data_IF_403667044333
#
_entry.id   IF_403667044333
#
_cell.length_a   1.000
_cell.length_b   1.000
_cell.length_c   1.000
_cell.angle_alpha   90.00
_cell.angle_beta   90.00
_cell.angle_gamma   90.00
#
_symmetry.space_group_name_H-M   'P 1'
#
loop_
_entity.id
_entity.type
_entity.pdbx_description
1 polymer ?
#
# COMPACT_ATOMS: atom_id res chain seq x y z
N UNK A 1 -21.00 -15.18 2.32
CA UNK A 1 -20.58 -14.63 1.38
C UNK A 1 -19.44 -15.70 0.88
N UNK A 2 -19.47 -15.35 -0.80
CA UNK A 2 -18.25 -16.29 -1.77
C UNK A 2 -16.86 -16.40 -1.20
N UNK A 3 -16.38 -17.52 -0.69
CA UNK A 3 -14.68 -17.43 -0.48
C UNK A 3 -14.04 -16.48 -1.75
N UNK A 4 -14.42 -16.52 -2.89
CA UNK A 4 -14.21 -15.88 -4.07
C UNK A 4 -14.08 -14.27 -3.91
N UNK A 5 -15.12 -13.75 -3.66
CA UNK A 5 -15.51 -12.38 -3.17
C UNK A 5 -14.29 -11.90 -2.18
N UNK A 6 -13.88 -12.78 -1.19
CA UNK A 6 -13.49 -11.98 0.03
C UNK A 6 -11.64 -12.31 -0.25
N UNK A 7 -11.45 -13.42 -1.51
CA UNK A 7 -10.14 -13.17 -2.42
C UNK A 7 -10.05 -12.16 -3.08
N UNK A 8 -11.05 -12.45 -3.79
CA UNK A 8 -10.72 -10.97 -5.19
C UNK A 8 -11.03 -9.37 -4.08
N UNK A 9 -11.81 -8.90 -3.16
CA UNK A 9 -11.24 -8.22 -2.39
C UNK A 9 -10.13 -7.94 -1.42
N UNK A 10 -9.49 -8.95 -1.49
CA UNK A 10 -8.41 -8.51 -0.79
C UNK A 10 -6.98 -8.21 -1.92
N UNK A 11 -7.07 -9.02 -2.93
CA UNK A 11 -6.10 -8.49 -3.35
C UNK A 11 -6.18 -7.63 -4.83
N UNK A 12 -7.62 -7.36 -4.76
CA UNK A 12 -7.88 -6.44 -5.78
C UNK A 12 -6.49 -4.91 -5.38
N UNK A 13 -6.69 -4.32 -4.57
CA UNK A 13 -5.83 -3.13 -4.30
C UNK A 13 -4.26 -3.56 -5.33
N UNK A 14 -3.68 -4.89 -4.63
CA UNK A 14 -2.80 -5.34 -5.39
C UNK A 14 -2.67 -5.12 -6.69
N UNK A 15 -3.39 -6.10 -7.23
CA UNK A 15 -3.69 -6.60 -8.69
C UNK A 15 -3.67 -5.14 -9.41
N UNK A 16 -4.61 -3.81 -8.74
CA UNK A 16 -4.66 -2.37 -9.55
C UNK A 16 -2.88 -2.29 -9.82
N UNK A 17 -1.97 -2.40 -8.95
CA UNK A 17 -0.82 -1.81 -8.85
C UNK A 17 -0.03 -1.92 -10.64
N UNK A 18 0.01 -2.95 -11.20
CA UNK A 18 0.32 -2.82 -12.49
C UNK A 18 -0.35 -1.85 -13.43
N UNK A 19 -1.80 -1.84 -13.51
CA UNK A 19 -3.18 -0.89 -13.92
C UNK A 19 -2.27 0.68 -13.90
N UNK A 20 -2.01 0.82 -12.06
CA UNK A 20 -1.51 2.05 -11.97
C UNK A 20 -0.13 2.72 -12.91
N UNK A 21 0.86 1.71 -13.04
CA UNK A 21 2.00 1.45 -13.40
C UNK A 21 2.18 1.92 -14.70
N UNK A 22 1.34 1.35 -15.53
CA UNK A 22 1.00 1.42 -16.91
C UNK A 22 0.50 3.39 -17.28
N UNK A 23 0.03 3.75 -16.27
CA UNK A 23 -1.43 4.59 -16.31
C UNK A 23 0.14 5.64 -15.99
N UNK A 24 0.80 5.09 -15.15
CA UNK A 24 2.06 6.51 -14.45
C UNK A 24 3.01 6.39 -15.41
N UNK A 25 3.19 5.37 -16.46
CA UNK A 25 4.74 5.24 -16.67
C UNK A 25 4.02 6.20 -18.05
N UNK A 26 2.79 5.54 -18.98
CA UNK A 26 2.39 6.01 -20.16
C UNK A 26 2.14 8.17 -19.90
N UNK A 27 2.15 8.59 -19.27
CA UNK A 27 2.31 9.55 -18.92
C UNK A 27 0.44 10.24 -18.58
N UNK A 28 -0.27 9.19 -18.41
CA UNK A 28 -2.13 9.47 -18.29
C UNK A 28 -2.06 10.02 -17.08
N UNK A 29 -1.25 9.65 -15.99
CA UNK A 29 -1.16 10.42 -15.02
C UNK A 29 -0.08 10.84 -14.55
N UNK A 30 0.09 12.50 -14.73
CA UNK A 30 1.18 13.27 -14.22
C UNK A 30 0.69 13.46 -13.01
N UNK A 31 2.04 13.63 -12.26
CA UNK A 31 2.11 14.20 -10.96
C UNK A 31 2.66 15.69 -10.49
N UNK A 32 3.23 15.60 -11.95
CA UNK A 32 4.47 16.64 -12.44
C UNK A 32 5.98 16.40 -12.11
N UNK A 33 6.14 14.97 -11.68
CA UNK A 33 7.42 14.47 -11.48
C UNK A 33 7.98 14.09 -12.58
N UNK A 34 7.67 13.72 -13.79
CA UNK A 34 7.84 13.01 -14.97
C UNK A 34 7.83 11.20 -14.38
N UNK A 35 9.29 10.72 -14.66
CA UNK A 35 10.21 9.55 -14.49
C UNK A 35 9.88 9.80 -12.89
N UNK A 36 9.78 10.70 -12.23
CA UNK A 36 9.93 10.46 -10.62
C UNK A 36 8.32 10.25 -10.64
N UNK A 37 7.45 10.21 -10.79
CA UNK A 37 6.51 10.03 -10.37
C UNK A 37 6.15 8.45 -10.39
N UNK A 38 7.12 7.50 -10.62
CA UNK A 38 7.08 6.30 -10.59
C UNK A 38 7.48 5.87 -8.96
N UNK A 39 8.00 6.42 -8.32
CA UNK A 39 7.81 6.35 -6.61
C UNK A 39 7.30 6.40 -5.99
N UNK A 40 5.75 7.10 -6.35
CA UNK A 40 4.57 7.33 -6.16
C UNK A 40 3.79 5.53 -5.83
N UNK A 41 4.79 4.85 -6.80
CA UNK A 41 3.37 3.29 -6.68
C UNK A 41 4.53 2.38 -5.52
N UNK A 42 5.10 3.14 -5.07
CA UNK A 42 6.06 2.33 -3.45
C UNK A 42 5.02 2.20 -2.24
N UNK A 43 4.77 3.53 -2.15
CA UNK A 43 3.35 3.56 -1.27
C UNK A 43 2.19 3.01 -1.49
N UNK A 44 1.32 2.58 -2.77
CA UNK A 44 0.81 1.58 -2.94
C UNK A 44 0.74 0.22 -2.87
N UNK A 45 1.95 -0.40 -3.35
CA UNK A 45 2.54 -1.54 -3.05
C UNK A 45 2.74 -1.81 -1.73
N UNK A 46 3.26 -1.09 -0.75
CA UNK A 46 3.53 -1.75 0.63
C UNK A 46 2.30 -1.62 1.09
N UNK A 47 1.28 -0.66 0.89
CA UNK A 47 -0.28 -0.48 1.26
C UNK A 47 -0.99 -1.76 0.90
N UNK A 48 -1.10 -2.12 -0.49
CA UNK A 48 -1.74 -3.50 -0.79
C UNK A 48 -1.22 -4.60 -0.35
N UNK A 49 0.22 -4.86 -0.29
CA UNK A 49 0.55 -6.03 0.62
C UNK A 49 -0.06 -6.29 1.92
N UNK A 50 0.31 -5.09 2.83
CA UNK A 50 -0.17 -5.26 3.95
C UNK A 50 -1.60 -5.00 4.40
N UNK A 51 -2.33 -4.90 3.55
CA UNK A 51 -3.99 -4.83 3.58
C UNK A 51 -3.98 -6.29 3.21
N UNK A 52 -3.43 -6.81 2.21
CA UNK A 52 -3.77 -8.42 1.79
C UNK A 52 -3.45 -9.50 3.02
N UNK A 53 -2.31 -9.66 2.99
CA UNK A 53 -1.98 -9.70 4.33
C UNK A 53 -2.86 -9.61 5.85
N UNK A 54 -3.11 -8.63 6.14
CA UNK A 54 -3.95 -8.55 7.55
C UNK A 54 -5.08 -9.28 7.16
N UNK A 55 -5.93 -9.38 6.11
CA UNK A 55 -7.26 -9.54 5.57
C UNK A 55 -6.99 -11.01 5.69
N UNK A 56 -5.92 -11.56 5.57
CA UNK A 56 -5.70 -13.33 5.11
C UNK A 56 -5.10 -13.58 6.74
N UNK A 57 -4.86 -12.84 7.51
CA UNK A 57 -4.45 -12.83 9.20
C UNK A 57 -5.69 -12.99 9.72
N UNK A 58 -6.90 -11.93 9.81
CA UNK A 58 -8.10 -11.65 10.61
C UNK A 58 -8.97 -12.97 9.81
N UNK A 59 -9.03 -13.46 8.70
CA UNK A 59 -9.56 -14.53 8.06
C UNK A 59 -9.29 -15.58 8.89
N UNK A 60 -8.18 -15.86 9.12
CA UNK A 60 -7.56 -17.39 10.24
C UNK A 60 -8.32 -17.16 11.32
N UNK A 61 -8.34 -15.99 11.89
CA UNK A 61 -9.24 -15.61 13.09
C UNK A 61 -10.93 -15.72 13.02
N UNK A 62 -11.19 -15.84 11.93
CA UNK A 62 -12.69 -16.02 11.94
C UNK A 62 -13.42 -14.95 11.78
N UNK A 63 -12.49 -13.46 11.27
CA UNK A 63 -13.44 -12.17 11.85
C UNK A 63 -14.69 -12.23 10.37
N UNK A 64 -15.49 -11.23 10.91
CA UNK A 64 -16.20 -11.18 10.08
C UNK A 64 -15.91 -10.20 9.07
N UNK A 65 -16.17 -10.46 7.30
CA UNK A 65 -15.53 -9.59 6.16
C UNK A 65 -15.40 -8.08 6.25
N UNK A 66 -15.82 -7.32 7.01
CA UNK A 66 -16.56 -6.18 6.78
C UNK A 66 -15.46 -5.09 7.85
N UNK A 67 -15.50 -6.23 9.17
CA UNK A 67 -14.35 -6.06 9.79
C UNK A 67 -13.24 -6.53 9.50
N UNK A 68 -12.42 -7.41 8.76
CA UNK A 68 -11.29 -7.53 8.60
C UNK A 68 -10.63 -6.05 7.25
N UNK A 69 -11.87 -5.87 6.42
CA UNK A 69 -11.15 -4.77 5.25
C UNK A 69 -11.06 -3.55 6.16
N UNK A 70 -11.94 -2.66 7.00
CA UNK A 70 -12.09 -1.64 7.86
C UNK A 70 -10.49 -1.23 8.59
N UNK A 71 -10.11 -3.06 9.28
CA UNK A 71 -9.08 -3.08 10.38
C UNK A 71 -7.88 -3.11 9.41
N UNK A 72 -7.69 -4.34 8.33
CA UNK A 72 -6.73 -4.26 7.29
C UNK A 72 -6.55 -2.59 6.83
N UNK A 73 -7.49 -2.15 6.29
CA UNK A 73 -7.04 -0.76 5.59
C UNK A 73 -6.52 -0.02 6.59
N UNK A 74 -6.73 0.30 8.17
CA UNK A 74 -6.21 1.24 9.14
C UNK A 74 -4.96 0.47 9.15
N UNK A 75 -4.72 -0.59 9.16
CA UNK A 75 -3.32 -1.14 9.20
C UNK A 75 -2.23 -1.02 7.94
N UNK A 76 -3.00 -0.82 7.38
CA UNK A 76 -1.98 -0.63 5.97
C UNK A 76 -1.78 1.32 5.76
N UNK A 77 -2.33 1.52 5.86
CA UNK A 77 -2.28 3.46 6.23
C UNK A 77 -1.47 3.65 7.29
N UNK A 78 -1.67 2.99 8.44
CA UNK A 78 -0.41 3.13 9.74
C UNK A 78 1.08 2.87 9.12
N UNK A 79 0.88 1.28 8.83
CA UNK A 79 2.34 0.97 8.35
C UNK A 79 2.65 2.05 7.10
N UNK A 80 2.24 2.48 6.01
CA UNK A 80 2.79 3.19 5.39
C UNK A 80 3.35 4.82 5.78
N UNK A 81 2.44 5.11 6.79
CA UNK A 81 2.46 6.45 7.35
C UNK A 81 3.64 6.23 8.45
N UNK A 82 3.97 5.17 9.37
CA UNK A 82 5.19 4.73 10.26
C UNK A 82 6.37 4.72 9.31
N UNK A 83 6.24 4.19 7.95
CA UNK A 83 7.57 4.04 7.38
C UNK A 83 7.86 5.54 6.25
N UNK A 84 6.78 5.88 6.25
CA UNK A 84 7.33 7.60 6.10
C UNK A 84 8.00 8.01 6.59
N UNK A 85 7.73 7.89 8.14
CA UNK A 85 8.16 8.92 9.07
C UNK A 85 9.31 8.46 9.52
N UNK A 86 9.77 7.18 9.35
CA UNK A 86 11.17 6.44 9.75
C UNK A 86 11.95 6.83 8.13
N UNK A 87 11.76 6.88 7.32
CA UNK A 87 12.30 7.10 6.26
C UNK A 87 12.85 8.61 6.07
N UNK A 88 11.59 9.93 7.23
CA UNK A 88 11.72 10.98 6.62
C UNK A 88 12.84 11.40 8.22
N UNK A 89 12.96 10.47 9.57
CA UNK A 89 13.93 10.33 10.13
C UNK A 89 15.14 10.48 9.99
N UNK A 90 15.61 9.50 8.93
CA UNK A 90 16.53 8.60 8.51
C UNK A 90 17.29 9.48 7.52
N UNK A 91 16.13 10.38 6.49
CA UNK A 91 16.41 11.49 5.76
C UNK A 91 17.11 12.72 6.68
N UNK A 92 16.91 13.28 7.69
CA UNK A 92 17.04 13.96 8.50
C UNK A 92 18.48 13.59 9.02
N UNK A 93 18.59 12.52 9.64
CA UNK A 93 19.78 12.15 9.79
C UNK A 93 20.94 12.05 8.83
N UNK A 94 20.38 11.99 7.96
CA UNK A 94 21.80 12.10 6.43
C UNK A 94 21.77 13.45 6.15
N UNK A 95 20.59 14.53 6.34
CA UNK A 95 21.03 15.85 6.05
C UNK A 95 21.95 16.37 6.74
N UNK A 96 21.46 16.03 8.66
CA UNK A 96 22.35 16.43 9.52
C UNK A 96 23.86 15.58 9.68
N UNK A 97 24.32 15.66 8.29
CA UNK A 97 26.06 14.98 8.48
C UNK A 97 26.53 13.63 9.31
N UNK A 98 25.62 12.94 9.66
CA UNK A 98 25.91 11.91 10.49
C UNK A 98 26.53 10.84 9.69
N UNK A 99 26.50 11.06 8.25
CA UNK A 99 27.51 10.27 7.30
C UNK A 99 28.40 11.37 6.21
#
# INVERSE_FOLDING_TARGET
>A
MNRLIRIATAILPLALAPLLLWLIAGGHIDLGGGEKDLVWILPWVLWSLVFALSCFVLWWRGWTHARSLRRSALIGFGSVLLAGIILAAFGQLGIAGLF
#
